data_IF_377938240488
#
_entry.id   IF_377938240488
#
_cell.length_a   1.000
_cell.length_b   1.000
_cell.length_c   1.000
_cell.angle_alpha   90.00
_cell.angle_beta   90.00
_cell.angle_gamma   90.00
#
_symmetry.space_group_name_H-M   'P 1'
#
loop_
_entity.id
_entity.type
_entity.pdbx_description
1 polymer ?
#
# COMPACT_ATOMS: atom_id res chain seq x y z
N UNK A 1 -12.10 -3.41 1.32
CA UNK A 1 -11.54 -2.35 0.85
C UNK A 1 -11.33 -2.20 -0.40
N UNK A 2 -9.67 -3.25 -1.19
CA UNK A 2 -9.15 -2.94 -2.29
C UNK A 2 -10.19 -3.10 -3.75
N UNK A 3 -11.64 -3.75 -3.19
CA UNK A 3 -12.40 -3.71 -4.25
C UNK A 3 -12.92 -2.12 -4.43
N UNK A 4 -13.18 -1.47 -3.19
CA UNK A 4 -13.79 -0.17 -3.46
C UNK A 4 -13.33 0.57 -4.05
N UNK A 5 -11.81 1.17 -3.88
CA UNK A 5 -10.71 1.87 -4.41
C UNK A 5 -10.37 1.35 -5.93
N UNK A 6 -10.57 -0.02 -6.16
CA UNK A 6 -10.36 -0.43 -7.91
C UNK A 6 -11.93 -0.08 -8.45
N UNK A 7 -12.71 0.28 -7.63
CA UNK A 7 -14.33 0.90 -8.57
C UNK A 7 -14.21 2.48 -8.83
N UNK A 8 -13.60 2.89 -7.70
CA UNK A 8 -13.44 4.18 -7.42
C UNK A 8 -12.22 4.19 -8.63
N UNK A 9 -11.57 3.91 -8.79
CA UNK A 9 -10.41 4.09 -9.97
C UNK A 9 -10.94 3.92 -11.35
N UNK A 10 -11.95 2.64 -11.53
CA UNK A 10 -12.37 3.02 -13.05
C UNK A 10 -13.99 3.90 -13.40
N UNK A 11 -14.55 4.01 -12.78
CA UNK A 11 -15.19 5.62 -11.97
C UNK A 11 -14.42 6.71 -12.77
N UNK A 12 -13.59 6.83 -12.17
CA UNK A 12 -12.53 7.71 -12.36
C UNK A 12 -12.31 8.09 -13.81
N UNK A 13 -11.36 6.81 -14.03
CA UNK A 13 -10.75 6.61 -15.35
C UNK A 13 -12.42 6.83 -16.27
N UNK A 14 -13.34 6.34 -16.46
CA UNK A 14 -14.43 6.31 -16.85
C UNK A 14 -14.95 8.05 -16.93
N UNK A 15 -14.85 8.34 -16.40
CA UNK A 15 -15.11 9.76 -16.08
C UNK A 15 -14.14 10.47 -16.96
N UNK A 16 -12.73 11.02 -16.60
CA UNK A 16 -11.95 11.08 -17.99
C UNK A 16 -11.73 10.93 -19.08
N UNK A 17 -12.19 10.00 -19.32
CA UNK A 17 -12.11 9.50 -20.89
C UNK A 17 -13.22 10.05 -21.69
N UNK A 18 -13.93 10.95 -21.21
CA UNK A 18 -14.74 11.67 -21.57
C UNK A 18 -14.53 13.29 -21.03
N UNK A 19 -14.38 13.91 -20.06
CA UNK A 19 -13.69 14.83 -19.34
C UNK A 19 -12.06 14.90 -19.78
N UNK A 20 -11.44 15.64 -20.35
CA UNK A 20 -10.34 16.26 -20.61
C UNK A 20 -9.61 16.24 -18.88
N UNK A 21 -8.75 15.52 -18.50
CA UNK A 21 -8.07 15.89 -17.63
C UNK A 21 -7.05 16.38 -17.83
N UNK A 22 -6.64 17.42 -16.80
CA UNK A 22 -5.30 18.40 -16.59
C UNK A 22 -4.21 18.17 -17.24
N UNK A 23 -3.33 18.80 -17.60
CA UNK A 23 -2.44 18.58 -17.76
C UNK A 23 -1.32 18.10 -16.74
N UNK A 24 -1.24 18.87 -15.82
CA UNK A 24 -0.92 18.46 -14.24
C UNK A 24 -1.86 18.70 -13.35
N UNK A 25 -2.12 17.49 -12.60
CA UNK A 25 -3.31 17.13 -11.52
C UNK A 25 -2.77 18.32 -10.33
N UNK A 26 -1.57 18.72 -9.99
CA UNK A 26 -1.16 19.34 -9.03
C UNK A 26 -0.88 20.54 -8.75
N UNK A 27 -0.77 21.37 -10.64
CA UNK A 27 -0.53 22.47 -10.98
C UNK A 27 -1.39 22.50 -12.41
N UNK A 28 -2.90 23.18 -12.33
CA UNK A 28 -3.38 23.22 -13.28
C UNK A 28 -3.41 24.17 -14.25
N UNK A 29 -2.89 25.37 -13.42
CA UNK A 29 -2.90 27.02 -14.26
C UNK A 29 -1.94 26.96 -14.92
N UNK A 30 -1.23 25.93 -15.46
CA UNK A 30 -0.12 26.01 -16.20
C UNK A 30 -0.72 25.08 -18.37
N UNK A 31 -1.78 25.23 -18.09
CA UNK A 31 -2.95 24.47 -19.12
C UNK A 31 -2.52 25.71 -20.41
N UNK A 32 -2.41 24.95 -21.54
CA UNK A 32 -2.15 25.76 -22.66
C UNK A 32 -3.72 25.84 -23.17
N UNK A 33 -3.55 27.11 -23.96
CA UNK A 33 -5.13 27.59 -25.02
C UNK A 33 -5.11 26.24 -25.49
N UNK A 34 -4.81 25.89 -26.32
CA UNK A 34 -4.42 24.56 -27.34
C UNK A 34 -5.16 23.40 -26.40
N UNK A 35 -5.07 22.65 -24.93
CA UNK A 35 -5.54 21.75 -24.38
C UNK A 35 -7.14 22.38 -24.02
N UNK A 36 -7.59 23.63 -23.81
CA UNK A 36 -8.38 24.01 -23.23
C UNK A 36 -9.38 23.80 -24.56
N UNK A 37 -9.10 23.97 -25.97
CA UNK A 37 -9.88 23.71 -27.18
C UNK A 37 -9.96 22.81 -27.42
N UNK A 38 -9.35 21.52 -26.90
CA UNK A 38 -9.48 20.08 -27.08
C UNK A 38 -10.50 19.47 -26.22
N UNK A 39 -10.72 19.96 -25.25
CA UNK A 39 -11.70 19.66 -24.16
C UNK A 39 -13.60 19.97 -24.54
N UNK A 40 -13.39 21.14 -24.97
CA UNK A 40 -14.66 21.32 -25.57
C UNK A 40 -15.15 20.52 -26.86
N UNK A 41 -14.55 20.32 -27.66
CA UNK A 41 -14.37 19.79 -28.85
C UNK A 41 -14.56 18.05 -28.08
N UNK A 42 -14.13 17.12 -27.34
CA UNK A 42 -14.83 16.33 -26.89
C UNK A 42 -16.25 16.00 -26.37
N UNK A 43 -16.12 17.14 -25.37
CA UNK A 43 -17.65 17.10 -24.90
C UNK A 43 -18.87 17.39 -25.86
N UNK A 44 -18.30 17.84 -27.31
CA UNK A 44 -19.22 18.16 -27.86
C UNK A 44 -19.42 17.00 -28.69
N UNK A 45 -18.75 15.78 -28.92
CA UNK A 45 -18.36 14.64 -29.48
C UNK A 45 -18.70 13.15 -28.23
N UNK A 46 -19.08 13.78 -27.26
CA UNK A 46 -19.71 12.79 -26.29
C UNK A 46 -21.15 12.81 -26.49
N UNK A 47 -21.53 14.40 -26.32
CA UNK A 47 -22.92 14.86 -26.83
C UNK A 47 -23.65 14.27 -27.91
N UNK A 48 -22.45 14.06 -28.98
CA UNK A 48 -23.20 14.10 -30.61
C UNK A 48 -23.24 12.16 -30.10
N UNK A 49 -22.52 11.18 -29.99
CA UNK A 49 -22.25 10.05 -29.66
C UNK A 49 -23.87 9.49 -28.73
N UNK A 50 -24.09 10.35 -27.88
CA UNK A 50 -25.44 10.18 -27.16
C UNK A 50 -26.67 10.17 -27.57
N UNK A 51 -26.07 11.14 -28.38
CA UNK A 51 -27.64 11.45 -29.05
C UNK A 51 -27.67 10.77 -30.72
N UNK A 52 -26.76 9.74 -31.17
CA UNK A 52 -26.56 9.53 -32.25
C UNK A 52 -27.05 7.86 -32.01
N UNK A 53 -28.61 7.32 -32.92
CA UNK A 53 -29.26 6.28 -33.27
C UNK A 53 -28.75 4.83 -33.54
N UNK A 54 -27.34 5.46 -34.69
CA UNK A 54 -26.60 3.97 -35.09
C UNK A 54 -25.40 3.66 -34.84
N UNK A 55 -25.53 2.57 -34.54
CA UNK A 55 -23.72 1.91 -34.13
C UNK A 55 -22.73 1.97 -35.12
N UNK A 56 -23.03 2.01 -36.44
CA UNK A 56 -22.17 2.95 -37.54
C UNK A 56 -21.15 4.30 -37.11
N UNK A 57 -22.06 5.31 -36.76
CA UNK A 57 -21.86 6.75 -36.25
C UNK A 57 -21.05 6.54 -35.03
N UNK A 58 -21.93 5.97 -33.91
CA UNK A 58 -21.32 5.79 -33.32
C UNK A 58 -19.83 5.15 -32.81
N UNK A 59 -19.21 4.08 -33.96
CA UNK A 59 -18.05 3.62 -33.93
C UNK A 59 -17.10 4.56 -34.84
N UNK A 60 -17.44 5.55 -35.43
CA UNK A 60 -16.58 6.45 -36.19
C UNK A 60 -16.21 7.73 -34.81
N UNK A 61 -17.43 7.83 -34.21
CA UNK A 61 -17.13 8.84 -32.74
C UNK A 61 -16.41 8.46 -31.93
N UNK A 62 -15.78 6.65 -31.72
CA UNK A 62 -15.17 6.07 -30.67
C UNK A 62 -13.94 6.77 -31.46
N UNK A 63 -14.13 6.19 -32.35
CA UNK A 63 -12.31 6.23 -33.17
C UNK A 63 -11.33 7.79 -33.05
N UNK A 64 -12.19 8.83 -33.39
CA UNK A 64 -12.24 10.11 -32.95
C UNK A 64 -11.30 10.36 -31.09
N UNK A 65 -12.53 9.96 -30.46
CA UNK A 65 -12.13 10.17 -29.16
C UNK A 65 -10.95 9.25 -29.11
N UNK A 66 -10.35 8.09 -29.34
CA UNK A 66 -9.27 6.98 -29.46
C UNK A 66 -7.80 7.94 -30.27
N UNK A 67 -8.36 8.57 -31.22
CA UNK A 67 -7.34 9.79 -31.98
C UNK A 67 -6.53 11.14 -30.69
N UNK A 68 -8.01 11.28 -30.68
CA UNK A 68 -8.02 12.53 -29.74
C UNK A 68 -6.75 12.53 -28.35
N UNK A 69 -7.46 11.23 -28.03
CA UNK A 69 -6.58 10.42 -26.59
C UNK A 69 -4.61 10.41 -26.64
N UNK A 70 -4.92 9.80 -28.10
CA UNK A 70 -2.98 9.86 -28.23
C UNK A 70 -2.62 11.15 -28.64
N UNK A 71 -3.20 12.04 -28.74
CA UNK A 71 -2.67 13.40 -28.97
C UNK A 71 -2.88 14.39 -27.54
N UNK A 72 -3.86 14.11 -26.72
CA UNK A 72 -3.53 14.47 -25.30
C UNK A 72 -2.17 13.74 -24.72
N UNK A 73 -2.09 13.09 -24.79
CA UNK A 73 -0.74 12.02 -24.27
C UNK A 73 0.45 12.69 -24.80
N UNK A 74 0.30 12.60 -26.39
CA UNK A 74 1.92 13.83 -26.89
C UNK A 74 1.71 14.90 -26.18
N UNK A 75 0.81 15.57 -26.01
CA UNK A 75 0.80 17.25 -25.35
C UNK A 75 1.52 17.31 -23.89
N UNK A 76 1.10 16.07 -23.01
CA UNK A 76 1.56 15.56 -22.01
C UNK A 76 2.58 15.23 -21.62
N UNK A 77 3.42 14.29 -22.44
CA UNK A 77 4.56 13.92 -22.73
C UNK A 77 5.57 15.30 -23.29
N UNK A 78 5.06 15.85 -24.09
CA UNK A 78 6.19 16.50 -24.32
C UNK A 78 5.97 18.09 -23.86
N UNK A 79 4.70 18.32 -22.73
CA UNK A 79 4.75 19.22 -21.42
C UNK A 79 5.72 18.67 -20.22
N UNK A 80 5.76 16.97 -20.14
CA UNK A 80 6.84 16.64 -18.75
C UNK A 80 7.97 16.99 -19.23
N UNK A 81 8.39 16.40 -20.76
CA UNK A 81 10.41 16.66 -21.29
C UNK A 81 10.54 18.11 -21.27
N UNK A 82 9.76 19.45 -21.68
CA UNK A 82 9.49 20.44 -21.39
C UNK A 82 10.59 21.43 -19.85
N UNK A 83 9.72 20.41 -19.22
CA UNK A 83 9.73 20.64 -17.77
C UNK A 83 10.99 20.04 -16.75
N UNK A 84 11.26 18.90 -17.48
CA UNK A 84 12.65 17.88 -16.84
C UNK A 84 13.25 18.56 -17.04
N UNK A 85 13.51 19.54 -18.00
CA UNK A 85 14.56 20.56 -18.52
C UNK A 85 14.92 21.77 -17.94
N UNK A 86 13.59 22.32 -17.21
CA UNK A 86 13.64 23.47 -16.53
C UNK A 86 13.70 23.54 -14.86
N UNK A 87 13.33 22.77 -14.37
CA UNK A 87 13.17 22.29 -13.08
C UNK A 87 13.12 21.01 -12.65
N UNK A 88 15.00 20.64 -12.06
CA UNK A 88 14.96 19.36 -12.03
C UNK A 88 14.78 18.81 -10.26
N UNK A 89 13.82 19.26 -9.50
CA UNK A 89 13.83 19.15 -8.19
C UNK A 89 12.24 18.68 -8.13
N UNK A 90 11.47 18.77 -8.56
CA UNK A 90 9.98 18.45 -8.03
C UNK A 90 9.21 17.41 -8.46
N UNK A 91 9.06 16.36 -7.79
CA UNK A 91 8.70 15.51 -7.99
C UNK A 91 7.32 14.99 -9.05
N UNK A 92 7.56 14.63 -10.20
CA UNK A 92 6.52 14.60 -11.24
C UNK A 92 5.04 13.68 -10.69
N UNK A 93 5.22 12.64 -9.87
CA UNK A 93 4.34 11.75 -9.77
C UNK A 93 2.63 13.07 -8.91
N UNK A 94 1.99 13.21 -10.07
CA UNK A 94 0.82 13.74 -9.35
C UNK A 94 -0.67 12.81 -9.30
N UNK A 95 -0.38 11.42 -9.59
CA UNK A 95 -1.57 10.88 -9.15
C UNK A 95 -2.34 10.42 -7.90
N UNK A 96 -1.70 11.23 -7.07
CA UNK A 96 -2.16 11.10 -5.78
C UNK A 96 -3.08 12.54 -5.21
N UNK A 97 -3.00 13.43 -6.18
CA UNK A 97 -4.11 14.46 -6.68
C UNK A 97 -5.45 14.03 -7.47
N UNK A 98 -5.32 13.39 -8.24
CA UNK A 98 -6.46 12.92 -9.41
C UNK A 98 -7.84 12.94 -8.35
N UNK A 99 -7.83 12.12 -7.15
CA UNK A 99 -9.09 12.02 -6.65
C UNK A 99 -9.46 13.00 -6.24
N UNK A 100 -8.55 13.79 -5.08
CA UNK A 100 -8.87 15.25 -5.11
C UNK A 100 -9.45 16.43 -5.76
N UNK A 101 -8.43 16.36 -6.97
CA UNK A 101 -8.89 17.26 -7.74
C UNK A 101 -10.32 16.55 -7.99
N UNK A 102 -10.64 15.70 -8.75
CA UNK A 102 -12.29 15.17 -9.14
C UNK A 102 -13.66 15.90 -7.69
N UNK A 103 -12.89 15.53 -6.86
CA UNK A 103 -13.75 15.90 -6.06
C UNK A 103 -13.90 17.28 -5.79
N UNK A 104 -12.96 18.45 -5.59
CA UNK A 104 -13.07 19.86 -5.98
C UNK A 104 -13.39 20.26 -6.77
N UNK A 105 -13.37 19.81 -8.01
CA UNK A 105 -14.12 20.61 -9.10
C UNK A 105 -15.57 20.32 -9.61
N UNK A 106 -16.16 18.94 -9.62
CA UNK A 106 -17.03 18.12 -10.02
C UNK A 106 -18.21 18.17 -9.11
N UNK A 107 -17.73 18.02 -7.35
CA UNK A 107 -19.23 17.88 -6.17
C UNK A 107 -19.47 19.32 -6.16
N UNK A 108 -20.74 19.56 -5.75
CA UNK A 108 -21.21 20.39 -4.88
C UNK A 108 -20.33 21.02 -3.66
N UNK A 109 -20.35 22.34 -3.23
CA UNK A 109 -19.60 22.46 -2.36
C UNK A 109 -19.96 21.97 -0.80
N UNK A 110 -21.11 21.79 -0.37
CA UNK A 110 -22.12 20.97 0.58
C UNK A 110 -21.35 19.90 0.65
N UNK A 111 -20.70 18.88 -0.13
CA UNK A 111 -20.41 17.61 -0.27
C UNK A 111 -19.00 17.89 0.08
N UNK A 112 -18.28 18.60 -0.91
CA UNK A 112 -16.98 18.57 -0.63
C UNK A 112 -16.41 19.00 0.66
N UNK A 113 -17.32 19.93 1.32
CA UNK A 113 -17.09 20.09 2.56
C UNK A 113 -17.25 18.89 3.69
N UNK A 114 -18.41 18.51 3.66
CA UNK A 114 -18.44 16.58 4.00
C UNK A 114 -17.43 15.60 4.00
N UNK A 115 -16.97 15.67 2.58
CA UNK A 115 -15.73 14.34 2.22
C UNK A 115 -15.12 15.09 3.01
N UNK A 116 -14.12 16.12 3.05
CA UNK A 116 -13.21 16.82 3.36
C UNK A 116 -13.06 15.98 5.10
N UNK A 117 -14.45 16.60 5.80
CA UNK A 117 -14.58 16.23 7.45
C UNK A 117 -14.21 14.94 7.61
N UNK A 118 -15.11 13.44 6.90
CA UNK A 118 -14.88 12.76 6.59
C UNK A 118 -13.64 11.91 6.35
N UNK A 119 -12.45 12.67 5.70
CA UNK A 119 -11.10 12.20 5.50
C UNK A 119 -10.17 12.43 6.59
N UNK A 120 -10.59 13.64 7.71
CA UNK A 120 -9.86 14.05 8.48
C UNK A 120 -10.48 13.27 10.05
N UNK A 121 -12.04 12.86 10.09
CA UNK A 121 -12.02 12.24 10.73
C UNK A 121 -11.60 10.58 10.98
N UNK A 122 -11.52 9.65 9.74
CA UNK A 122 -11.11 8.17 9.36
C UNK A 122 -9.51 8.48 9.31
N UNK A 123 -8.38 9.35 9.07
CA UNK A 123 -7.55 9.92 9.28
C UNK A 123 -6.99 9.46 10.85
N UNK A 124 -7.94 10.54 11.44
CA UNK A 124 -7.81 10.70 12.65
C UNK A 124 -7.91 9.26 13.46
N UNK A 125 -8.78 8.59 13.55
CA UNK A 125 -8.95 7.42 13.81
C UNK A 125 -8.71 6.34 13.69
N UNK A 126 -7.61 6.34 12.68
CA UNK A 126 -6.75 4.93 12.06
C UNK A 126 -5.37 5.64 12.56
N UNK A 127 -4.91 7.00 12.63
CA UNK A 127 -3.71 7.24 13.27
C UNK A 127 -3.66 7.19 14.77
N UNK A 128 -4.57 7.47 15.04
CA UNK A 128 -5.19 7.06 17.17
C UNK A 128 -4.90 5.94 17.42
N UNK A 129 -5.68 4.69 16.60
CA UNK A 129 -5.57 3.43 16.72
C UNK A 129 -4.09 2.92 16.34
N UNK A 130 -3.25 3.14 15.68
CA UNK A 130 -2.39 3.02 15.37
C UNK A 130 -1.01 3.04 16.24
N UNK A 131 -0.93 4.43 16.57
CA UNK A 131 -0.12 4.98 17.59
C UNK A 131 -0.30 4.28 18.70
N UNK A 132 -1.46 4.08 19.40
CA UNK A 132 -2.42 3.13 20.16
C UNK A 132 -2.10 1.89 20.64
N UNK A 133 -1.89 0.84 19.09
CA UNK A 133 -1.02 -0.20 19.19
C UNK A 133 0.34 -0.62 18.97
N UNK A 134 1.06 0.43 18.41
CA UNK A 134 2.87 0.79 18.57
C UNK A 134 3.12 1.22 20.00
N UNK A 135 2.28 2.07 20.26
CA UNK A 135 2.99 2.39 21.92
C UNK A 135 2.18 1.35 23.04
N UNK A 136 1.19 0.15 22.67
CA UNK A 136 1.18 -0.59 23.70
C UNK A 136 2.25 -1.82 23.20
N UNK A 137 2.07 -2.37 22.33
CA UNK A 137 3.17 -3.03 21.71
C UNK A 137 4.81 -2.64 22.18
N UNK A 138 5.02 -1.70 22.43
CA UNK A 138 6.29 -0.91 22.27
C UNK A 138 6.36 -1.53 24.35
N UNK A 139 5.77 -1.19 24.74
CA UNK A 139 5.49 -1.07 26.32
C UNK A 139 5.69 -2.38 26.98
N UNK A 140 4.57 -3.33 26.40
CA UNK A 140 4.52 -4.55 27.17
C UNK A 140 5.63 -5.33 26.25
N UNK A 141 5.65 -5.76 24.91
CA UNK A 141 6.69 -6.65 24.35
C UNK A 141 8.04 -6.13 24.66
N UNK A 142 8.60 -4.74 25.04
CA UNK A 142 9.80 -4.76 24.72
C UNK A 142 10.59 -4.16 26.36
N UNK A 143 9.70 -3.26 26.91
CA UNK A 143 9.89 -2.50 27.91
C UNK A 143 9.32 -3.71 29.32
N UNK A 144 8.34 -4.08 29.58
CA UNK A 144 7.86 -5.07 30.10
C UNK A 144 8.59 -5.50 30.60
N UNK A 145 8.93 -6.64 29.51
CA UNK A 145 9.59 -7.59 29.54
C UNK A 145 11.30 -7.82 29.64
N UNK A 146 11.74 -6.69 29.33
CA UNK A 146 13.21 -6.48 29.78
C UNK A 146 13.82 -6.01 30.78
N UNK A 147 12.61 -5.05 31.37
CA UNK A 147 13.01 -4.03 32.34
C UNK A 147 11.97 -3.07 33.81
N UNK A 148 11.15 -3.92 33.24
CA UNK A 148 10.46 -3.62 34.58
C UNK A 148 9.84 -4.71 35.40
N UNK A 149 9.63 -4.75 36.78
CA UNK A 149 8.83 -5.98 37.15
C UNK A 149 7.44 -6.01 37.08
N UNK A 150 6.93 -7.65 36.81
CA UNK A 150 5.77 -7.76 36.47
C UNK A 150 4.81 -7.06 37.20
N UNK A 151 4.89 -6.29 38.40
CA UNK A 151 3.35 -5.51 38.49
C UNK A 151 3.40 -4.49 37.81
N UNK A 152 4.39 -3.70 37.44
CA UNK A 152 4.66 -2.23 36.45
C UNK A 152 3.46 -2.14 35.58
N UNK A 153 2.94 -3.01 34.95
CA UNK A 153 1.92 -2.54 34.16
C UNK A 153 0.78 -2.05 34.68
N UNK A 154 0.47 -2.28 36.33
CA UNK A 154 -0.71 -1.91 36.69
C UNK A 154 -0.45 -0.50 37.12
N UNK A 155 0.50 -0.32 37.84
CA UNK A 155 1.68 1.21 38.16
C UNK A 155 0.54 2.57 37.10
N UNK A 156 0.33 3.30 37.95
CA UNK A 156 0.45 4.58 37.29
C UNK A 156 1.40 5.35 36.19
N UNK A 157 2.92 4.53 36.85
CA UNK A 157 3.96 4.80 36.00
C UNK A 157 4.28 3.96 34.43
N UNK A 158 3.22 2.77 34.13
CA UNK A 158 2.83 2.84 32.97
C UNK A 158 2.16 3.74 32.23
N UNK A 159 1.20 3.76 32.67
CA UNK A 159 0.31 4.96 31.56
C UNK A 159 1.49 5.99 31.88
N UNK A 160 2.18 6.62 32.16
CA UNK A 160 2.91 7.69 31.63
C UNK A 160 3.81 7.43 30.82
N UNK A 161 4.34 5.87 30.83
CA UNK A 161 5.57 5.04 29.86
C UNK A 161 4.62 5.31 28.55
N UNK A 162 3.72 5.02 29.06
CA UNK A 162 2.76 4.46 27.03
C UNK A 162 2.32 5.79 26.66
N UNK A 163 2.26 7.00 27.38
CA UNK A 163 1.71 8.49 26.62
C UNK A 163 3.62 8.81 25.75
N UNK A 164 4.51 8.97 26.66
CA UNK A 164 5.70 8.65 26.45
C UNK A 164 6.04 8.24 25.13
N UNK A 165 5.82 6.70 25.07
CA UNK A 165 6.25 6.16 23.58
C UNK A 165 4.95 6.45 22.10
N UNK A 166 3.38 6.87 22.47
CA UNK A 166 2.98 7.24 21.93
C UNK A 166 3.44 8.48 21.20
N UNK A 167 4.01 9.53 22.04
CA UNK A 167 4.83 10.67 21.88
C UNK A 167 5.76 10.49 20.70
N UNK A 168 6.49 9.46 20.72
CA UNK A 168 7.97 9.34 20.29
C UNK A 168 7.69 8.62 18.77
N UNK A 169 6.55 7.62 19.01
CA UNK A 169 5.59 7.12 17.77
C UNK A 169 5.25 8.26 16.92
N UNK A 170 4.86 9.21 17.11
CA UNK A 170 4.17 10.59 17.21
C UNK A 170 5.01 11.46 15.91
N UNK A 171 6.11 11.71 16.76
CA UNK A 171 7.01 12.04 16.48
C UNK A 171 8.18 11.47 15.06
N UNK A 172 8.00 10.15 15.42
CA UNK A 172 8.78 9.07 14.28
C UNK A 172 7.67 9.06 12.71
N UNK A 173 6.39 9.40 12.98
CA UNK A 173 5.44 9.21 12.26
C UNK A 173 5.35 11.00 11.38
N UNK A 174 5.42 11.55 11.92
CA UNK A 174 5.56 13.32 11.75
C UNK A 174 6.99 13.23 10.90
N UNK A 175 7.98 12.74 11.30
CA UNK A 175 9.55 12.53 10.39
C UNK A 175 9.08 11.58 8.93
N UNK A 176 8.49 10.36 9.00
CA UNK A 176 8.35 9.70 8.28
C UNK A 176 7.60 10.08 6.92
N UNK A 177 6.26 11.00 7.45
CA UNK A 177 5.34 11.39 6.27
C UNK A 177 5.89 12.89 5.45
N UNK A 178 7.54 13.42 6.23
CA UNK A 178 7.90 13.92 5.08
C UNK A 178 9.03 13.60 4.12
N UNK A 179 9.27 12.30 4.28
CA UNK A 179 10.14 11.20 3.33
C UNK A 179 9.30 10.55 2.67
N UNK A 180 7.89 10.44 2.67
CA UNK A 180 6.86 9.59 2.45
C UNK A 180 6.53 10.35 0.98
N UNK A 181 6.37 11.60 0.73
CA UNK A 181 5.86 12.69 -0.15
C UNK A 181 6.80 12.28 -1.43
N UNK A 182 8.20 11.75 -1.27
CA UNK A 182 9.09 11.13 -2.25
C UNK A 182 8.82 9.52 -2.73
N UNK A 183 7.44 9.12 -1.81
CA UNK A 183 7.32 7.93 -2.25
C UNK A 183 6.45 7.59 -3.26
N UNK A 184 6.46 7.72 -4.37
CA UNK A 184 5.75 8.22 -6.05
C UNK A 184 4.21 7.59 -5.38
N UNK A 185 3.33 6.80 -5.75
CA UNK A 185 2.10 6.32 -5.91
C UNK A 185 1.95 5.86 -4.27
N UNK A 186 1.46 6.66 -3.19
CA UNK A 186 1.51 5.75 -1.67
C UNK A 186 0.66 4.94 -1.94
N UNK A 187 -0.26 4.29 -2.59
CA UNK A 187 -0.97 2.62 -2.46
C UNK A 187 -0.19 2.25 -2.96
N UNK A 188 0.79 2.10 -3.77
CA UNK A 188 1.42 1.38 -4.36
C UNK A 188 2.98 0.89 -3.42
N UNK A 189 2.94 2.02 -3.21
CA UNK A 189 4.51 1.89 -1.80
C UNK A 189 3.85 1.28 -0.42
N UNK A 190 2.76 1.35 -0.40
CA UNK A 190 1.94 0.45 1.03
C UNK A 190 1.72 -0.87 0.42
N UNK A 191 1.21 -0.76 -0.81
CA UNK A 191 1.15 -2.42 -1.08
C UNK A 191 2.78 -3.43 -1.03
N UNK A 192 3.65 -2.45 -1.69
CA UNK A 192 5.09 -2.94 -1.79
C UNK A 192 5.18 -3.33 -0.53
N UNK A 193 5.48 -2.44 0.19
CA UNK A 193 5.71 -2.80 2.09
C UNK A 193 5.31 -3.66 3.03
N UNK A 194 4.15 -3.72 2.60
CA UNK A 194 2.91 -4.81 3.25
C UNK A 194 3.47 -6.24 2.18
N UNK A 195 3.32 -6.19 1.00
CA UNK A 195 3.64 -7.52 0.56
C UNK A 195 5.29 -8.37 0.95
N UNK A 196 6.33 -7.56 1.34
CA UNK A 196 7.04 -7.82 1.66
C UNK A 196 6.74 -8.55 3.31
N UNK A 197 5.86 -8.21 3.95
CA UNK A 197 6.00 -8.65 5.53
C UNK A 197 4.72 -9.39 5.87
N UNK A 198 3.46 -8.84 5.23
CA UNK A 198 2.34 -9.41 5.72
C UNK A 198 2.08 -10.80 5.21
N UNK A 199 2.56 -11.11 4.27
CA UNK A 199 2.63 -12.81 3.63
C UNK A 199 3.60 -13.75 5.09
N UNK A 200 4.39 -13.26 5.49
CA UNK A 200 5.59 -14.05 6.37
C UNK A 200 4.67 -14.28 7.90
N UNK A 201 4.04 -13.04 8.02
CA UNK A 201 3.23 -12.69 9.39
C UNK A 201 1.70 -13.79 9.10
N UNK A 202 1.25 -13.76 8.06
CA UNK A 202 0.31 -14.92 7.97
C UNK A 202 0.41 -16.04 8.23
N UNK A 203 1.46 -16.56 7.07
CA UNK A 203 2.06 -17.98 7.21
C UNK A 203 2.54 -18.26 8.64
N UNK A 204 3.42 -17.58 9.44
CA UNK A 204 3.18 -17.82 11.28
C UNK A 204 2.00 -18.21 11.85
N UNK A 205 0.99 -17.37 11.34
CA UNK A 205 -0.45 -17.43 11.85
C UNK A 205 -1.24 -18.75 11.59
N UNK A 206 -1.02 -19.33 10.10
CA UNK A 206 -1.64 -20.23 9.42
C UNK A 206 -0.79 -21.23 10.07
N UNK A 207 0.64 -21.61 10.63
CA UNK A 207 0.95 -22.53 11.12
C UNK A 207 0.54 -22.60 12.55
N UNK A 208 0.11 -21.56 13.08
CA UNK A 208 -0.29 -21.42 14.75
C UNK A 208 -1.68 -22.13 14.74
N UNK A 209 -2.29 -21.95 13.67
CA UNK A 209 -4.47 -22.26 13.74
C UNK A 209 -4.05 -23.99 13.33
N UNK A 210 -3.60 -24.21 12.41
CA UNK A 210 -3.74 -25.35 11.39
C UNK A 210 -2.27 -26.40 12.07
N UNK A 211 -1.44 -26.16 12.33
CA UNK A 211 -0.49 -26.93 12.71
C UNK A 211 0.19 -27.13 14.29
N UNK A 212 -0.55 -27.65 14.98
CA UNK A 212 -0.92 -27.64 16.26
C UNK A 212 0.53 -28.77 17.12
N UNK A 213 1.81 -29.12 16.36
CA UNK A 213 2.49 -30.22 16.46
C UNK A 213 3.79 -29.42 16.39
N UNK A 214 3.68 -27.74 15.40
CA UNK A 214 5.19 -27.75 15.57
C UNK A 214 5.97 -26.48 16.70
N UNK A 215 7.08 -26.94 17.11
CA UNK A 215 7.21 -25.67 17.98
C UNK A 215 7.63 -24.39 17.71
N UNK A 216 7.87 -23.48 18.57
CA UNK A 216 8.07 -22.13 18.32
C UNK A 216 9.28 -21.80 17.99
N UNK A 217 10.39 -22.52 18.47
CA UNK A 217 11.63 -22.50 17.52
C UNK A 217 11.35 -22.53 16.31
N UNK A 218 10.66 -24.04 15.57
CA UNK A 218 11.10 -24.23 14.44
C UNK A 218 10.10 -23.38 13.53
N UNK A 219 8.71 -22.76 13.91
CA UNK A 219 7.84 -21.47 13.71
C UNK A 219 9.16 -20.25 13.34
N UNK A 220 9.77 -19.88 14.24
CA UNK A 220 10.61 -19.14 14.03
C UNK A 220 11.61 -19.22 13.38
N UNK A 221 12.28 -19.89 13.18
CA UNK A 221 13.63 -20.30 12.28
C UNK A 221 12.68 -20.42 10.96
N UNK A 222 11.40 -20.51 10.92
CA UNK A 222 10.60 -20.69 9.33
C UNK A 222 10.64 -19.56 9.01
N UNK A 223 9.83 -18.58 9.68
CA UNK A 223 9.60 -17.38 9.41
C UNK A 223 11.03 -16.69 9.10
N UNK A 224 12.09 -16.14 9.42
CA UNK A 224 13.24 -15.90 9.48
C UNK A 224 13.84 -16.04 8.10
N UNK A 225 14.08 -17.82 7.78
CA UNK A 225 14.37 -18.33 6.31
C UNK A 225 12.82 -17.77 5.53
N UNK A 226 11.83 -17.60 5.52
CA UNK A 226 10.91 -17.45 4.64
C UNK A 226 11.26 -15.78 4.44
N UNK A 227 11.45 -15.08 5.12
CA UNK A 227 11.59 -13.59 5.30
C UNK A 227 12.86 -13.15 4.20
N UNK A 228 13.86 -13.72 4.55
CA UNK A 228 15.18 -13.75 3.59
C UNK A 228 14.78 -14.30 2.18
N UNK A 229 14.07 -15.39 1.90
CA UNK A 229 13.71 -15.85 0.29
C UNK A 229 12.70 -14.61 0.10
N UNK A 230 12.02 -14.06 0.65
CA UNK A 230 10.78 -13.16 0.29
C UNK A 230 11.62 -11.68 -0.61
N UNK A 231 12.65 -11.43 0.39
CA UNK A 231 13.74 -10.35 0.11
C UNK A 231 14.41 -10.60 -0.82
N UNK A 232 14.86 -11.85 -1.04
CA UNK A 232 16.11 -12.69 -2.24
C UNK A 232 14.96 -12.51 -3.55
N UNK A 233 13.66 -13.30 -3.39
CA UNK A 233 12.49 -12.97 -4.70
C UNK A 233 12.29 -11.40 -4.99
N UNK A 234 12.23 -10.54 -4.19
CA UNK A 234 12.30 -9.38 -4.21
C UNK A 234 13.63 -8.67 -5.07
N UNK A 235 14.42 -8.57 -4.72
CA UNK A 235 15.82 -7.92 -5.36
C UNK A 235 16.19 -8.81 -6.18
N UNK A 236 16.38 -9.88 -6.57
CA UNK A 236 16.85 -11.10 -7.38
C UNK A 236 15.97 -11.55 -8.67
N UNK A 237 14.55 -11.61 -8.54
CA UNK A 237 13.57 -11.72 -9.76
C UNK A 237 12.23 -10.96 -10.11
N UNK A 238 11.88 -10.84 -10.95
CA UNK A 238 10.80 -9.68 -11.53
C UNK A 238 9.41 -10.31 -10.95
N UNK A 239 9.63 -10.60 -9.72
CA UNK A 239 8.47 -11.36 -9.40
C UNK A 239 7.13 -10.48 -9.12
N UNK A 240 5.86 -10.29 -9.32
CA UNK A 240 5.12 -9.34 -9.41
C UNK A 240 4.63 -9.13 -7.49
N UNK A 241 4.93 -7.93 -6.31
CA UNK A 241 4.85 -7.81 -5.44
C UNK A 241 3.43 -8.62 -5.00
N UNK A 242 2.72 -7.99 -5.38
CA UNK A 242 1.46 -9.36 -4.64
C UNK A 242 1.95 -10.62 -4.43
N UNK A 243 2.84 -11.51 -5.86
CA UNK A 243 2.69 -12.88 -5.07
C UNK A 243 3.59 -13.41 -4.35
N UNK A 244 4.36 -12.12 -3.56
CA UNK A 244 5.21 -12.28 -2.46
C UNK A 244 4.53 -12.72 -1.07
N UNK A 245 3.03 -12.04 -0.97
CA UNK A 245 2.25 -12.55 -0.02
C UNK A 245 2.12 -14.03 0.04
N UNK A 246 1.63 -14.59 -1.03
CA UNK A 246 1.43 -16.18 -1.34
C UNK A 246 2.88 -16.93 -1.38
N UNK A 247 4.13 -16.25 -1.31
CA UNK A 247 5.23 -17.03 -1.29
C UNK A 247 5.46 -17.57 0.45
N UNK A 248 5.24 -16.15 1.00
CA UNK A 248 5.17 -16.02 2.52
C UNK A 248 4.64 -16.84 3.34
N UNK A 249 3.11 -17.11 3.30
CA UNK A 249 2.10 -17.18 2.94
C UNK A 249 2.08 -18.96 3.49
N UNK A 250 2.61 -19.15 2.33
CA UNK A 250 2.82 -20.89 1.81
C UNK A 250 4.06 -21.41 2.70
N UNK A 251 5.22 -20.67 2.92
CA UNK A 251 6.49 -21.11 2.98
C UNK A 251 6.79 -21.26 4.38
N UNK A 252 6.65 -20.69 4.97
CA UNK A 252 6.57 -20.79 6.38
C UNK A 252 6.09 -21.91 7.19
N UNK A 253 4.60 -22.09 6.82
CA UNK A 253 3.91 -23.40 7.47
C UNK A 253 4.66 -24.39 6.46
N UNK A 254 5.39 -24.50 5.27
CA UNK A 254 6.23 -25.61 4.46
C UNK A 254 7.70 -26.06 5.64
N UNK A 255 8.42 -24.81 5.40
CA UNK A 255 9.61 -24.54 6.18
C UNK A 255 9.64 -25.03 7.63
N UNK A 256 8.52 -24.92 8.10
CA UNK A 256 8.16 -25.05 9.95
C UNK A 256 8.07 -26.31 10.17
N UNK A 257 7.54 -27.07 8.98
CA UNK A 257 6.93 -28.59 8.87
C UNK A 257 8.22 -29.70 8.84
N UNK A 258 8.87 -29.10 7.89
CA UNK A 258 10.11 -29.31 7.26
C UNK A 258 11.36 -29.56 8.54
N UNK A 259 11.59 -28.18 9.36
CA UNK A 259 12.51 -28.11 9.99
C UNK A 259 12.11 -29.23 11.42
N UNK A 260 10.90 -28.80 11.69
CA UNK A 260 10.39 -30.11 12.91
C UNK A 260 10.80 -31.32 12.45
N UNK A 261 10.25 -31.88 11.46
CA UNK A 261 10.67 -32.94 11.23
C UNK A 261 11.82 -33.55 11.23
N UNK A 262 12.89 -32.81 10.64
CA UNK A 262 14.39 -33.12 11.14
C UNK A 262 14.98 -33.05 12.18
N UNK A 263 14.37 -31.81 13.37
CA UNK A 263 14.63 -31.76 14.66
C UNK A 263 14.14 -33.14 15.04
N UNK A 264 12.94 -33.83 15.10
CA UNK A 264 12.74 -34.96 15.24
C UNK A 264 13.36 -36.04 14.98
N UNK A 265 14.22 -36.27 13.72
CA UNK A 265 14.79 -37.22 13.14
C UNK A 265 16.17 -37.40 14.04
N UNK A 266 17.00 -36.06 13.97
CA UNK A 266 18.61 -35.90 14.97
C UNK A 266 18.12 -36.16 16.58
N UNK A 267 16.73 -35.88 17.15
CA UNK A 267 16.61 -35.75 18.00
C UNK A 267 16.68 -37.80 18.51
N UNK A 268 16.03 -38.55 17.61
CA UNK A 268 16.08 -40.18 17.91
C UNK A 268 17.27 -40.79 17.85
N UNK A 269 18.36 -40.03 16.91
CA UNK A 269 19.87 -40.21 16.77
C UNK A 269 20.18 -40.23 18.38
N UNK A 270 20.17 -39.45 18.71
CA UNK A 270 21.38 -39.05 20.02
C UNK A 270 20.38 -40.03 21.26
N UNK A 271 19.24 -39.77 21.38
CA UNK A 271 18.80 -41.20 22.64
C UNK A 271 19.39 -42.36 22.52
N UNK A 272 19.92 -43.11 21.04
CA UNK A 272 20.14 -44.36 20.73
C UNK A 272 21.36 -44.37 20.91
N UNK A 273 22.03 -43.37 20.67
CA UNK A 273 23.27 -43.32 20.68
C UNK A 273 23.92 -43.40 22.44
N UNK A 274 23.21 -42.78 23.08
CA UNK A 274 23.16 -42.38 24.99
C UNK A 274 23.37 -44.04 25.41
N UNK A 275 21.88 -44.67 24.83
CA UNK A 275 22.05 -45.98 25.23
C UNK A 275 22.97 -46.98 24.90
N UNK A 276 23.83 -46.82 23.68
CA UNK A 276 24.94 -47.76 23.63
C UNK A 276 26.52 -47.61 24.22
N UNK A 277 26.14 -46.29 25.04
CA UNK A 277 27.43 -46.16 25.60
C UNK A 277 28.00 -46.25 27.45
N UNK A 278 26.23 -46.83 27.14
CA UNK A 278 26.20 -47.20 28.78
C UNK A 278 26.01 -48.84 29.12
N UNK A 279 26.70 -49.35 28.14
CA UNK A 279 26.64 -51.06 27.77
C UNK A 279 28.69 -51.02 28.15
#
# INVERSE_FOLDING_TARGET
MQLLILMIGVLMFAFYVIELPPVNFKYPELESVEHRSEALQRRSLAMAWQSSPEGALKDSLARVVVVSNHRVDSIRLASQALRTKATPQEDFNDTNFIFIRYVLNHLPVGLVGLLISMVFCASMSSTSAELSALSTTTLVDFYTRDTAPKDFIESPKAMVMGRWFTLAWGFYAIGFAMVAQHLGTLIEAVNVLGSLVYGTILGIFLTAFFTQRVGSKSVLLAALVTELLVLFLFWGMEVPYLWLNMVGALAVPIFSLVWEFWALQVSSRTSSKKQFIQK
#
